data_IF_120512072122
#
_entry.id   IF_120512072122
#
_cell.length_a   1.000
_cell.length_b   1.000
_cell.length_c   1.000
_cell.angle_alpha   90.00
_cell.angle_beta   90.00
_cell.angle_gamma   90.00
#
_symmetry.space_group_name_H-M   'P 1'
#
loop_
_entity.id
_entity.type
_entity.pdbx_description
1 polymer ?
#
# COMPACT_ATOMS: atom_id res chain seq x y z
N UNK A 1 -1.68 -3.46 -12.43
CA UNK A 1 -2.27 -1.83 -13.69
C UNK A 1 -1.27 -1.53 -14.30
N UNK A 2 -1.27 -1.27 -15.51
CA UNK A 2 0.13 -1.00 -16.74
C UNK A 2 -0.10 0.21 -16.20
N UNK A 3 1.14 0.94 -16.59
CA UNK A 3 1.10 2.28 -15.94
C UNK A 3 0.23 3.24 -16.96
N UNK A 4 0.28 3.16 -17.86
CA UNK A 4 -0.62 3.59 -19.42
C UNK A 4 -2.10 4.16 -18.80
N UNK A 5 -2.67 2.53 -18.20
CA UNK A 5 -3.55 3.05 -17.66
C UNK A 5 -4.15 3.85 -16.66
N UNK A 6 -3.11 3.90 -15.30
CA UNK A 6 -3.11 4.59 -14.35
C UNK A 6 -2.95 5.92 -14.73
N UNK A 7 -2.00 6.08 -15.68
CA UNK A 7 -1.95 8.04 -16.21
C UNK A 7 -3.11 8.45 -17.14
N UNK A 8 -3.98 7.16 -17.78
CA UNK A 8 -5.11 8.08 -18.29
C UNK A 8 -6.52 8.28 -17.26
N UNK A 9 -6.31 7.43 -16.32
CA UNK A 9 -7.03 7.53 -14.88
C UNK A 9 -6.63 8.96 -14.49
N UNK A 10 -5.90 9.04 -13.88
CA UNK A 10 -5.16 10.53 -13.84
C UNK A 10 -5.71 11.86 -14.66
N UNK A 11 -4.96 11.49 -15.79
CA UNK A 11 -6.28 13.09 -16.74
C UNK A 11 -7.32 13.17 -16.77
N UNK A 12 -7.96 12.41 -16.92
CA UNK A 12 -9.18 12.01 -16.77
C UNK A 12 -9.50 12.79 -15.52
N UNK A 13 -9.21 12.02 -14.41
CA UNK A 13 -9.67 12.68 -13.43
C UNK A 13 -9.19 14.36 -13.35
N UNK A 14 -8.19 14.49 -13.58
CA UNK A 14 -7.57 16.17 -13.43
C UNK A 14 -8.73 17.03 -14.03
N UNK A 15 -8.91 16.36 -15.47
CA UNK A 15 -9.87 17.53 -16.63
C UNK A 15 -11.49 17.42 -15.54
N UNK A 16 -11.28 16.36 -15.09
CA UNK A 16 -13.06 16.82 -13.98
C UNK A 16 -12.80 17.56 -12.96
N UNK A 17 -11.65 17.93 -12.17
CA UNK A 17 -11.32 18.65 -11.29
C UNK A 17 -12.13 18.18 -10.08
N UNK A 18 -11.89 16.56 -9.49
CA UNK A 18 -12.42 15.61 -8.68
C UNK A 18 -11.40 15.67 -8.18
N UNK A 19 -12.41 15.49 -6.49
CA UNK A 19 -12.05 15.07 -5.33
C UNK A 19 -11.86 14.47 -4.58
N UNK A 20 -11.02 13.40 -4.04
CA UNK A 20 -11.02 11.80 -3.57
C UNK A 20 -9.98 12.59 -2.01
N UNK A 21 -10.39 10.96 -1.48
CA UNK A 21 -10.08 10.96 -0.14
C UNK A 21 -8.72 10.70 -0.06
N UNK A 22 -7.64 10.67 0.96
CA UNK A 22 -6.28 10.02 0.67
C UNK A 22 -6.06 8.38 0.65
N UNK A 23 -6.97 7.65 0.74
CA UNK A 23 -6.88 6.53 0.54
C UNK A 23 -7.01 6.06 -0.53
N UNK A 24 -8.05 6.66 -1.18
CA UNK A 24 -8.46 6.12 -2.27
C UNK A 24 -7.33 7.04 -3.92
N UNK A 25 -6.70 8.09 -3.17
CA UNK A 25 -5.86 8.53 -4.12
C UNK A 25 -4.75 8.12 -3.74
N UNK A 26 -4.27 7.25 -2.74
CA UNK A 26 -3.23 5.92 -2.71
C UNK A 26 -3.33 4.69 -3.55
N UNK A 27 -4.67 4.55 -3.67
CA UNK A 27 -4.97 2.86 -3.93
C UNK A 27 -5.21 2.87 -5.31
N UNK A 28 -5.98 3.63 -6.09
CA UNK A 28 -6.56 4.09 -7.17
C UNK A 28 -5.37 4.87 -8.20
N UNK A 29 -5.28 5.81 -7.81
CA UNK A 29 -4.62 6.86 -8.53
C UNK A 29 -3.06 6.31 -8.41
N UNK A 30 -2.38 6.07 -7.46
CA UNK A 30 -1.20 5.71 -6.84
C UNK A 30 -0.45 7.09 -6.52
N UNK A 31 -1.12 8.35 -5.83
CA UNK A 31 -1.00 9.65 -5.81
C UNK A 31 -0.68 10.28 -4.07
N UNK A 32 -0.07 10.82 -3.75
CA UNK A 32 -0.31 11.43 -2.05
C UNK A 32 -0.62 12.83 -2.72
N UNK A 33 -0.96 13.80 -1.27
CA UNK A 33 -1.37 14.92 -1.19
C UNK A 33 0.39 15.77 -1.35
N UNK A 34 0.05 16.81 -2.23
CA UNK A 34 1.90 17.60 -2.70
C UNK A 34 2.07 18.42 -0.85
N UNK A 35 3.27 18.40 -0.50
CA UNK A 35 3.53 19.06 0.66
C UNK A 35 2.84 20.23 0.93
N UNK A 36 2.14 20.32 1.56
CA UNK A 36 1.50 21.91 1.79
C UNK A 36 -0.14 22.10 1.13
N UNK A 37 -0.64 20.35 0.77
CA UNK A 37 -2.31 20.48 0.14
C UNK A 37 -2.88 20.90 0.70
N UNK A 38 -3.46 22.02 1.11
CA UNK A 38 -5.15 22.39 1.98
C UNK A 38 -5.71 21.33 1.35
N UNK A 39 -6.52 20.74 2.35
CA UNK A 39 -8.08 19.82 1.92
C UNK A 39 -9.30 20.51 1.67
N UNK A 40 -9.75 20.07 0.42
CA UNK A 40 -11.09 20.90 0.24
C UNK A 40 -12.02 20.76 1.16
N UNK A 41 -12.03 19.67 2.17
CA UNK A 41 -13.34 19.25 2.82
C UNK A 41 -12.86 18.71 3.83
N UNK A 42 -13.17 18.18 4.76
CA UNK A 42 -13.32 17.66 6.13
C UNK A 42 -14.56 16.76 6.67
N UNK A 43 -14.32 15.77 6.72
CA UNK A 43 -15.62 14.71 7.09
C UNK A 43 -15.33 14.23 8.36
N UNK A 44 -16.11 13.61 8.88
CA UNK A 44 -16.01 12.64 10.16
C UNK A 44 -16.54 11.46 9.81
N UNK A 45 -15.32 10.42 10.25
CA UNK A 45 -15.12 8.87 10.35
C UNK A 45 -16.41 8.56 11.12
N UNK A 46 -16.60 7.54 10.54
CA UNK A 46 -17.87 6.62 11.80
C UNK A 46 -16.95 5.75 13.21
N UNK A 47 -15.48 5.48 12.56
CA UNK A 47 -14.68 5.01 13.66
C UNK A 47 -13.74 6.21 14.92
N UNK A 48 -14.09 7.22 14.73
CA UNK A 48 -13.53 7.96 15.56
C UNK A 48 -12.49 8.80 14.39
N UNK A 49 -12.23 10.26 14.61
CA UNK A 49 -11.47 11.00 13.71
C UNK A 49 -12.05 11.75 12.43
N UNK A 50 -11.38 12.63 11.76
CA UNK A 50 -11.79 12.94 10.23
C UNK A 50 -10.75 12.57 9.39
N UNK A 51 -11.44 12.68 8.39
CA UNK A 51 -10.52 12.51 6.87
C UNK A 51 -10.93 13.80 5.90
N UNK A 52 -9.31 13.92 5.56
CA UNK A 52 -9.53 14.99 4.50
C UNK A 52 -9.74 14.37 3.00
N UNK A 53 -10.54 15.51 2.00
CA UNK A 53 -10.51 15.14 0.69
C UNK A 53 -9.59 16.18 0.38
N UNK A 54 -9.20 15.73 -0.94
CA UNK A 54 -7.99 16.85 -1.91
C UNK A 54 -8.70 16.71 -3.24
N UNK A 55 -8.18 17.46 -3.75
CA UNK A 55 -8.27 17.78 -5.45
C UNK A 55 -7.10 17.04 -6.00
N UNK A 56 -7.09 16.52 -7.25
CA UNK A 56 -6.50 15.42 -7.26
C UNK A 56 -5.32 16.38 -8.37
N UNK A 57 -5.92 17.84 -8.47
CA UNK A 57 -4.95 18.80 -9.17
C UNK A 57 -3.65 19.10 -8.10
N UNK A 58 -3.64 18.86 -6.90
CA UNK A 58 -2.71 19.75 -5.53
C UNK A 58 -1.89 18.17 -5.53
N UNK A 59 -2.30 17.06 -5.93
CA UNK A 59 -1.76 15.42 -5.42
C UNK A 59 -0.65 15.79 -6.81
N UNK A 60 0.73 14.57 -5.82
CA UNK A 60 1.90 14.45 -6.58
C UNK A 60 1.64 12.57 -6.81
N UNK A 61 2.25 11.81 -7.70
CA UNK A 61 2.20 11.21 -7.79
C UNK A 61 3.39 10.51 -7.14
N UNK A 62 3.12 9.05 -6.27
CA UNK A 62 4.59 8.12 -5.56
C UNK A 62 5.04 7.64 -6.31
N UNK A 63 5.88 6.92 -5.67
CA UNK A 63 7.51 6.76 -6.13
C UNK A 63 7.34 5.37 -6.67
N UNK A 64 7.76 5.25 -7.84
CA UNK A 64 7.15 3.87 -8.50
C UNK A 64 8.04 2.85 -7.65
N UNK A 65 7.18 1.89 -7.51
CA UNK A 65 7.92 0.90 -6.53
C UNK A 65 8.73 0.23 -7.31
N UNK A 66 10.15 -0.06 -7.38
CA UNK A 66 11.51 -0.66 -7.87
C UNK A 66 11.32 -2.37 -7.63
N UNK A 67 11.06 -3.16 -8.70
CA UNK A 67 11.17 -4.61 -8.73
C UNK A 67 12.39 -4.95 -7.17
N UNK A 68 12.29 -5.80 -6.47
CA UNK A 68 12.92 -6.27 -5.54
C UNK A 68 14.67 -6.65 -5.82
N UNK A 69 15.42 -6.53 -5.12
CA UNK A 69 16.84 -7.17 -5.68
C UNK A 69 16.90 -8.20 -5.76
N UNK A 70 17.88 -9.32 -6.24
CA UNK A 70 17.88 -10.41 -6.15
C UNK A 70 18.26 -10.86 -4.56
N UNK A 71 18.83 -10.12 -3.77
CA UNK A 71 19.20 -10.13 -1.92
C UNK A 71 18.31 -10.05 -1.50
N UNK A 72 17.21 -8.97 -1.75
CA UNK A 72 15.91 -8.73 -1.22
C UNK A 72 14.98 -9.96 -1.18
N UNK A 73 14.61 -10.75 -2.72
CA UNK A 73 14.13 -11.76 -3.22
C UNK A 73 14.22 -13.16 -2.48
N UNK A 74 15.88 -13.22 -2.09
CA UNK A 74 16.38 -14.07 -1.15
C UNK A 74 16.00 -13.89 0.32
N UNK A 75 16.33 -12.60 0.84
CA UNK A 75 15.87 -12.45 2.48
C UNK A 75 14.06 -12.57 2.39
N UNK A 76 13.82 -12.41 1.37
CA UNK A 76 11.87 -12.49 1.64
C UNK A 76 11.69 -14.40 1.59
N UNK A 77 12.53 -15.16 0.84
CA UNK A 77 12.05 -16.54 0.85
C UNK A 77 12.75 -16.97 2.11
N UNK A 78 13.91 -16.70 2.94
CA UNK A 78 14.83 -16.75 4.02
C UNK A 78 13.68 -16.65 4.62
N UNK A 79 12.80 -15.48 4.99
CA UNK A 79 12.03 -14.94 6.49
C UNK A 79 11.21 -16.22 5.83
N UNK A 80 10.20 -16.11 4.75
CA UNK A 80 9.16 -17.05 4.91
C UNK A 80 9.26 -18.47 5.80
N UNK A 81 10.14 -19.00 5.44
CA UNK A 81 10.83 -20.28 5.55
C UNK A 81 10.86 -20.46 7.45
N UNK A 82 12.13 -19.33 7.56
CA UNK A 82 11.75 -18.72 9.48
C UNK A 82 10.49 -18.59 9.94
N UNK A 83 9.34 -17.91 8.98
CA UNK A 83 8.33 -17.96 9.86
C UNK A 83 7.74 -18.97 10.23
N UNK A 84 7.52 -19.79 9.01
CA UNK A 84 7.10 -21.31 9.34
C UNK A 84 7.48 -22.15 9.99
N UNK A 85 8.72 -22.14 10.71
CA UNK A 85 9.67 -22.99 11.35
C UNK A 85 9.41 -22.42 12.78
N UNK A 86 9.20 -20.90 12.53
CA UNK A 86 8.86 -20.77 14.28
C UNK A 86 7.67 -20.07 14.18
N UNK A 87 6.59 -20.64 13.85
CA UNK A 87 5.10 -20.89 14.12
C UNK A 87 4.82 -21.92 15.54
N UNK A 88 3.44 -21.65 16.00
CA UNK A 88 2.70 -22.89 16.61
C UNK A 88 2.91 -23.94 16.00
N UNK A 89 2.39 -24.02 15.09
CA UNK A 89 2.36 -25.55 13.72
C UNK A 89 3.62 -26.14 13.96
N UNK A 90 4.77 -25.03 13.49
CA UNK A 90 6.03 -25.72 13.20
C UNK A 90 6.72 -26.21 14.49
N UNK A 91 7.05 -25.58 15.37
CA UNK A 91 6.98 -25.80 16.58
C UNK A 91 7.41 -27.00 17.66
N UNK A 92 5.19 -27.16 17.18
CA UNK A 92 5.12 -28.51 17.71
C UNK A 92 5.10 -29.76 16.41
N UNK A 93 5.98 -29.50 15.15
CA UNK A 93 6.00 -30.38 14.33
C UNK A 93 7.02 -31.29 15.13
N UNK A 94 8.02 -29.51 14.81
CA UNK A 94 9.60 -30.24 15.36
C UNK A 94 9.88 -30.81 17.06
N UNK A 95 9.00 -30.47 17.84
CA UNK A 95 8.57 -31.34 18.86
C UNK A 95 8.44 -32.61 18.87
N UNK A 96 7.38 -33.28 17.83
CA UNK A 96 6.94 -34.07 17.60
C UNK A 96 7.54 -34.94 16.58
N UNK A 97 8.46 -34.57 15.86
CA UNK A 97 9.30 -35.01 15.23
C UNK A 97 10.83 -35.55 16.17
N UNK A 98 10.85 -34.86 17.08
CA UNK A 98 12.31 -35.21 18.51
C UNK A 98 11.93 -36.24 19.30
N UNK A 99 10.71 -36.50 19.41
CA UNK A 99 9.95 -37.32 19.77
C UNK A 99 9.56 -39.06 19.31
N UNK A 100 9.75 -38.83 18.20
CA UNK A 100 9.22 -40.14 17.11
C UNK A 100 10.82 -40.56 16.54
N UNK A 101 12.09 -40.00 16.88
CA UNK A 101 12.99 -40.10 16.34
C UNK A 101 14.16 -40.56 17.39
#
# INVERSE_FOLDING_TARGET
>A
MKNDELATRRAEAIAGDRCFTKGRLRDEFRMKPAPGAEPVKWYKSAYGGKYAVYRIADCVPMREKRPPTEKQQQAGLRLSVLSRLNSTSGRMAQRAHDWLS
#
